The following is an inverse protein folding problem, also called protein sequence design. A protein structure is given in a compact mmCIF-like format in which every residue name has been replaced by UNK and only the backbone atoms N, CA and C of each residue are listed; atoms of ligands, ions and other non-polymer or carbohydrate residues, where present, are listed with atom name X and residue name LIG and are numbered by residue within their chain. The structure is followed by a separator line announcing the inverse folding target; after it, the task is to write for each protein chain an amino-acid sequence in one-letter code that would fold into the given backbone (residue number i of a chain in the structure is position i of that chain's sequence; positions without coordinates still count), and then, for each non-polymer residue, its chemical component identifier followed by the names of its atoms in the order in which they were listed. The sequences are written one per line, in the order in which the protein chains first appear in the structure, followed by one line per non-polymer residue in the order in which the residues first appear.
data_IF_476185516500
#
_entry.id   IF_476185516500
#
_cell.length_a   1.000
_cell.length_b   1.000
_cell.length_c   1.000
_cell.angle_alpha   90.00
_cell.angle_beta   90.00
_cell.angle_gamma   90.00
#
_symmetry.space_group_name_H-M   'P 1'
#
loop_
_entity.id
_entity.type
_entity.pdbx_description
1 polymer ?
#
# COMPACT_ATOMS: atom_id res chain seq x y z
N UNK A 1 16.56 28.09 18.52
CA UNK A 1 15.98 26.84 18.56
C UNK A 1 16.49 26.17 17.63
N UNK A 2 17.21 25.36 17.49
CA UNK A 2 17.20 24.20 16.30
C UNK A 2 16.15 23.21 16.32
N UNK A 3 15.75 23.23 15.50
CA UNK A 3 14.57 21.83 15.45
C UNK A 3 15.68 20.46 14.56
N UNK A 4 15.38 20.21 15.00
CA UNK A 4 16.50 18.87 14.97
C UNK A 4 15.05 17.86 14.49
N UNK A 5 15.63 17.84 12.91
CA UNK A 5 14.43 17.23 11.75
C UNK A 5 14.87 15.83 12.06
N UNK A 6 13.67 15.53 13.20
CA UNK A 6 14.13 13.95 12.99
C UNK A 6 13.68 13.46 12.27
N UNK A 7 14.91 12.11 11.01
CA UNK A 7 14.12 11.44 9.92
C UNK A 7 12.74 10.57 10.68
N UNK A 8 11.75 10.50 10.20
CA UNK A 8 10.67 9.53 10.36
C UNK A 8 11.18 8.39 10.74
N UNK A 9 10.89 7.79 11.52
CA UNK A 9 11.41 6.14 11.52
C UNK A 9 10.52 5.46 10.49
N UNK A 10 11.18 4.37 10.13
CA UNK A 10 10.91 3.71 8.67
C UNK A 10 10.22 2.49 9.24
N UNK A 11 9.32 2.07 8.89
CA UNK A 11 8.52 0.80 8.52
C UNK A 11 8.92 -0.41 8.09
N UNK A 12 9.14 -0.11 6.49
CA UNK A 12 10.35 -0.79 5.46
C UNK A 12 11.06 0.10 4.51
N UNK A 13 11.76 -0.58 4.97
CA UNK A 13 12.89 0.31 3.69
C UNK A 13 13.46 -1.10 2.79
N UNK A 14 13.11 -0.82 1.72
CA UNK A 14 13.91 -1.37 0.12
C UNK A 14 14.98 -0.91 -0.74
N UNK A 15 15.83 -1.39 -0.79
CA UNK A 15 16.62 -1.07 -1.73
C UNK A 15 17.46 -1.94 -2.61
N UNK A 16 17.19 -1.36 -3.95
CA UNK A 16 17.12 -2.22 -5.34
C UNK A 16 16.69 -3.96 -5.46
N UNK A 17 15.39 -3.76 -4.25
CA UNK A 17 15.09 -5.36 -4.22
C UNK A 17 14.30 -6.19 -5.47
N UNK A 18 14.43 -7.16 -5.55
CA UNK A 18 14.20 -8.05 -6.69
C UNK A 18 13.77 -9.32 -6.01
N UNK A 19 12.40 -9.75 -7.23
CA UNK A 19 12.10 -11.16 -6.80
C UNK A 19 11.94 -11.67 -8.18
N UNK A 20 12.35 -12.98 -8.51
CA UNK A 20 12.28 -13.77 -9.62
C UNK A 20 11.47 -14.97 -9.07
N UNK A 21 10.75 -15.78 -10.09
CA UNK A 21 10.19 -17.24 -9.78
C UNK A 21 10.79 -17.89 -11.10
N UNK A 22 11.84 -18.42 -10.82
CA UNK A 22 11.94 -19.46 -12.37
C UNK A 22 12.91 -18.79 -13.37
N UNK A 23 12.53 -18.93 -14.72
CA UNK A 23 12.75 -18.48 -15.64
C UNK A 23 12.02 -17.81 -15.97
N UNK A 24 10.82 -16.76 -15.33
CA UNK A 24 9.93 -16.20 -15.58
C UNK A 24 10.21 -14.57 -15.56
N UNK A 25 9.60 -13.87 -15.96
CA UNK A 25 9.62 -11.98 -15.90
C UNK A 25 9.81 -12.38 -14.19
N UNK A 26 10.51 -10.95 -13.91
CA UNK A 26 10.64 -10.45 -12.77
C UNK A 26 9.46 -10.24 -12.05
N UNK A 27 8.96 -10.68 -10.59
CA UNK A 27 7.64 -10.17 -9.85
C UNK A 27 7.82 -8.59 -9.52
N UNK A 28 9.22 -8.35 -9.03
CA UNK A 28 10.24 -7.25 -8.00
C UNK A 28 11.65 -6.97 -9.03
N UNK A 29 11.46 -5.49 -9.95
CA UNK A 29 12.74 -5.51 -10.18
C UNK A 29 13.49 -4.32 -10.15
N UNK A 30 14.48 -4.38 -8.91
CA UNK A 30 15.17 -3.17 -8.48
C UNK A 30 13.97 -1.99 -7.52
N UNK A 31 13.30 -2.57 -7.05
CA UNK A 31 12.50 -2.07 -6.18
C UNK A 31 12.99 -1.19 -4.86
N UNK A 32 13.50 0.56 -5.13
CA UNK A 32 13.79 0.72 -3.65
C UNK A 32 13.04 2.21 -3.32
N UNK A 33 12.53 1.67 -1.85
CA UNK A 33 11.60 2.91 -1.47
C UNK A 33 11.79 2.87 0.26
N UNK A 34 11.48 3.87 0.85
CA UNK A 34 11.15 4.02 2.23
C UNK A 34 9.55 3.86 2.37
N UNK A 35 8.74 3.28 3.59
CA UNK A 35 7.63 3.61 4.07
C UNK A 35 7.48 3.83 5.48
N UNK A 36 7.20 5.40 5.87
CA UNK A 36 7.58 5.58 7.28
C UNK A 36 6.49 4.85 8.14
N UNK A 37 7.00 5.22 9.35
CA UNK A 37 5.88 4.13 10.59
C UNK A 37 4.64 5.33 10.87
N UNK A 38 3.75 5.10 11.58
CA UNK A 38 2.32 5.41 11.59
C UNK A 38 1.31 5.88 10.38
N UNK A 39 1.29 5.75 9.30
CA UNK A 39 0.89 5.67 8.54
C UNK A 39 0.08 4.71 7.92
N UNK A 40 -0.74 5.08 7.18
CA UNK A 40 -1.80 4.68 6.55
C UNK A 40 -1.54 4.22 5.30
N UNK A 41 -0.76 3.66 4.21
CA UNK A 41 -0.39 3.45 2.80
C UNK A 41 -1.10 2.51 2.17
N UNK A 42 -1.43 3.13 0.48
CA UNK A 42 -1.54 1.71 -0.19
C UNK A 42 -0.69 1.66 -0.87
N UNK A 43 -0.62 0.19 -1.09
CA UNK A 43 0.15 -0.41 -2.33
C UNK A 43 -0.32 -0.47 -3.14
N UNK A 44 -0.70 0.29 -4.94
CA UNK A 44 -1.39 0.58 -5.95
C UNK A 44 -0.53 -0.58 -6.86
N UNK A 45 -1.18 -0.51 -7.91
CA UNK A 45 -0.61 -1.60 -9.53
C UNK A 45 -1.70 -2.50 -10.18
N UNK A 46 -1.91 -2.44 -11.14
CA UNK A 46 -2.38 -3.81 -11.60
C UNK A 46 -2.28 -5.11 -11.49
N UNK A 47 -3.04 -6.39 -11.78
CA UNK A 47 -2.47 -7.39 -11.39
C UNK A 47 -1.66 -8.16 -11.88
N UNK A 48 -0.67 -8.62 -11.14
CA UNK A 48 0.69 -8.81 -11.40
C UNK A 48 1.63 -8.12 -11.69
N UNK A 49 1.38 -7.23 -10.74
CA UNK A 49 2.37 -5.51 -10.78
C UNK A 49 3.78 -6.46 -9.66
N UNK A 50 3.12 -7.20 -8.45
CA UNK A 50 3.79 -7.97 -7.52
C UNK A 50 3.63 -7.15 -5.90
N UNK A 51 2.65 -6.74 -6.28
CA UNK A 51 2.00 -6.32 -4.64
C UNK A 51 2.16 -7.32 -3.79
N UNK A 52 1.41 -8.87 -4.06
CA UNK A 52 1.15 -9.60 -3.10
C UNK A 52 2.57 -10.31 -2.52
N UNK A 53 3.60 -10.19 -3.68
CA UNK A 53 5.14 -10.87 -3.70
C UNK A 53 6.01 -9.46 -2.70
N UNK A 54 5.79 -8.09 -2.88
CA UNK A 54 6.39 -7.46 -2.11
C UNK A 54 5.79 -7.93 -0.17
N UNK A 55 4.47 -8.12 -0.09
CA UNK A 55 4.13 -8.20 1.24
C UNK A 55 3.96 -9.18 1.80
N UNK A 56 4.57 -10.51 0.83
CA UNK A 56 5.04 -11.91 1.38
C UNK A 56 6.39 -11.64 1.86
N UNK A 57 7.42 -11.03 1.21
CA UNK A 57 8.85 -10.60 1.78
C UNK A 57 8.79 -9.59 2.81
N UNK A 58 8.04 -9.17 3.13
CA UNK A 58 7.69 -8.04 3.94
C UNK A 58 7.67 -8.78 5.41
N UNK A 59 6.17 -9.88 5.27
CA UNK A 59 5.99 -10.91 6.24
C UNK A 59 6.63 -11.59 6.39
N UNK A 60 7.80 -12.11 5.49
CA UNK A 60 9.16 -13.03 6.06
C UNK A 60 8.94 -14.39 5.58
N UNK A 61 7.53 -14.41 4.38
CA UNK A 61 7.00 -15.43 4.09
C UNK A 61 8.10 -16.08 2.99
N UNK A 62 8.38 -15.11 2.18
CA UNK A 62 9.36 -15.35 1.34
C UNK A 62 10.27 -14.80 0.68
N UNK A 63 11.78 -15.53 0.34
CA UNK A 63 12.87 -14.63 0.35
C UNK A 63 13.03 -13.82 -0.85
N UNK A 64 13.79 -12.75 -1.10
CA UNK A 64 14.02 -12.16 -2.25
C UNK A 64 14.73 -13.06 -3.07
N UNK A 65 15.27 -12.28 -4.22
CA UNK A 65 16.80 -12.91 -5.45
C UNK A 65 17.52 -11.88 -5.05
N UNK A 66 17.20 -10.28 -5.48
CA UNK A 66 18.22 -9.43 -5.11
C UNK A 66 17.63 -8.06 -3.73
N UNK A 67 19.09 -7.53 -4.35
CA UNK A 67 18.77 -6.31 -3.02
C UNK A 67 18.82 -6.16 -1.54
N UNK A 68 17.71 -5.42 -1.13
CA UNK A 68 17.57 -5.74 0.26
C UNK A 68 16.39 -4.72 0.38
N UNK A 69 15.75 -6.00 2.03
CA UNK A 69 14.50 -5.17 2.23
C UNK A 69 14.97 -5.51 4.08
N UNK A 70 14.59 -3.80 4.53
CA UNK A 70 14.42 -4.38 6.20
C UNK A 70 12.50 -4.16 6.86
N UNK A 71 12.53 -4.56 7.67
CA UNK A 71 11.37 -4.13 8.50
C UNK A 71 11.31 -4.13 9.94
N UNK A 72 10.65 -3.07 9.94
CA UNK A 72 10.94 -2.33 11.17
C UNK A 72 12.05 -2.19 12.10
N UNK A 73 13.30 -2.23 11.32
CA UNK A 73 14.76 -1.85 11.37
C UNK A 73 15.75 -3.39 10.97
N UNK A 74 14.93 -4.23 11.31
CA UNK A 74 15.09 -5.70 11.11
C UNK A 74 14.90 -6.75 9.57
N UNK A 75 15.43 -7.81 9.46
CA UNK A 75 15.31 -8.68 8.61
C UNK A 75 14.05 -8.93 8.19
N UNK A 76 13.61 -9.40 7.40
CA UNK A 76 11.89 -9.84 6.80
C UNK A 76 11.62 -10.90 7.79
N UNK A 77 11.09 -11.02 8.54
CA UNK A 77 10.86 -12.47 9.64
C UNK A 77 11.17 -12.10 11.24
N UNK A 78 12.59 -11.42 10.82
CA UNK A 78 12.85 -10.99 12.38
C UNK A 78 11.65 -10.07 13.49
N UNK A 79 10.63 -9.77 13.05
CA UNK A 79 10.03 -8.87 13.91
C UNK A 79 8.50 -9.49 13.83
N UNK A 80 8.06 -11.14 13.43
CA UNK A 80 6.88 -11.54 13.61
C UNK A 80 6.49 -11.52 14.48
N UNK A 81 6.52 -10.93 15.78
CA UNK A 81 5.81 -10.63 16.79
C UNK A 81 5.10 -9.47 16.61
N UNK A 82 5.89 -8.29 15.85
CA UNK A 82 5.04 -7.32 15.92
C UNK A 82 4.48 -6.73 14.58
N UNK A 83 4.32 -7.60 13.55
CA UNK A 83 3.74 -7.75 12.18
C UNK A 83 2.91 -8.83 11.89
N UNK A 84 1.69 -8.24 11.41
CA UNK A 84 0.47 -9.21 10.93
C UNK A 84 0.04 -8.91 9.56
N UNK A 85 0.43 -10.00 9.07
CA UNK A 85 0.02 -9.98 7.63
C UNK A 85 -1.20 -10.74 6.83
N UNK A 86 -1.93 -10.17 6.30
CA UNK A 86 -3.57 -10.81 5.75
C UNK A 86 -3.05 -11.35 4.87
N UNK A 87 -3.07 -12.15 4.38
CA UNK A 87 -2.89 -12.76 2.80
C UNK A 87 -4.26 -12.72 1.77
N UNK A 88 -4.41 -12.53 0.83
CA UNK A 88 -5.33 -12.36 -0.33
C UNK A 88 -6.28 -13.60 0.01
N UNK A 89 -5.92 -14.78 0.55
CA UNK A 89 -6.88 -16.07 0.02
C UNK A 89 -7.02 -16.28 1.85
N UNK A 90 -7.01 -15.47 2.99
CA UNK A 90 -7.36 -15.93 4.09
C UNK A 90 -7.56 -16.74 5.09
N UNK A 91 -5.98 -17.91 5.07
CA UNK A 91 -5.69 -19.03 5.32
C UNK A 91 -6.13 -18.94 6.60
N UNK A 92 -7.62 -19.41 6.92
CA UNK A 92 -8.03 -19.67 8.43
C UNK A 92 -8.42 -21.71 8.05
N UNK A 93 -8.03 -21.92 9.71
CA UNK A 93 -8.39 -23.38 9.63
C UNK A 93 -10.07 -23.51 9.78
N UNK A 94 -10.96 -24.51 8.69
CA UNK A 94 -11.78 -24.25 8.02
C UNK A 94 -12.91 -25.32 9.53
N UNK A 95 -12.57 -26.43 9.73
CA UNK A 95 -12.45 -26.91 11.09
C UNK A 95 -12.81 -26.30 11.94
N UNK A 96 -11.73 -25.08 12.57
CA UNK A 96 -12.35 -24.24 13.73
C UNK A 96 -13.26 -23.50 13.79
N UNK A 97 -13.90 -23.50 14.78
CA UNK A 97 -14.57 -22.43 15.42
C UNK A 97 -14.53 -20.65 15.50
N UNK A 98 -15.22 -19.97 15.24
CA UNK A 98 -14.71 -18.41 15.06
C UNK A 98 -13.56 -18.18 17.19
N UNK A 99 -14.48 -18.86 17.94
CA UNK A 99 -13.87 -19.04 18.98
C UNK A 99 -12.62 -19.34 19.33
N UNK A 100 -12.55 -20.76 18.66
CA UNK A 100 -11.33 -21.31 18.47
C UNK A 100 -10.36 -21.03 17.64
N UNK A 101 -10.59 -20.80 16.93
CA UNK A 101 -9.31 -19.11 15.88
C UNK A 101 -9.00 -18.37 17.13
N UNK A 102 -10.03 -17.47 17.60
CA UNK A 102 -9.08 -16.22 17.94
C UNK A 102 -8.66 -16.67 19.02
N UNK A 103 -9.18 -18.12 19.93
CA UNK A 103 -8.03 -18.46 21.17
C UNK A 103 -6.79 -19.05 20.64
N UNK A 104 -6.79 -19.70 19.39
CA UNK A 104 -5.21 -20.20 18.79
C UNK A 104 -4.94 -18.63 18.81
N UNK A 105 -4.74 -17.54 17.98
CA UNK A 105 -4.57 -16.22 18.19
C UNK A 105 -3.78 -15.41 19.48
N UNK A 106 -4.56 -16.21 20.43
CA UNK A 106 -4.05 -15.67 21.78
C UNK A 106 -2.70 -16.87 21.95
N UNK A 107 -3.26 -18.06 21.84
CA UNK A 107 -1.96 -18.76 22.26
C UNK A 107 -1.02 -18.57 21.53
N UNK A 108 -1.08 -18.29 20.46
CA UNK A 108 0.58 -17.74 19.13
C UNK A 108 0.93 -16.68 19.40
N UNK A 109 0.10 -15.49 20.57
CA UNK A 109 0.49 -14.29 20.95
C UNK A 109 0.82 -13.91 21.91
N UNK A 110 0.98 -14.07 22.85
CA UNK A 110 0.52 -14.83 24.75
C UNK A 110 0.97 -13.37 24.84
N UNK A 111 2.43 -12.30 24.71
CA UNK A 111 2.85 -11.29 25.07
C UNK A 111 2.30 -9.94 24.71
N UNK A 112 1.57 -9.87 23.23
CA UNK A 112 0.72 -8.95 22.58
C UNK A 112 -0.86 -9.46 22.26
N UNK A 113 -1.22 -10.25 22.72
CA UNK A 113 -2.71 -10.23 21.61
C UNK A 113 -3.56 -9.32 22.94
N UNK A 114 -4.76 -8.69 21.89
CA UNK A 114 -5.72 -8.14 22.92
C UNK A 114 -7.06 -8.95 22.45
N UNK A 115 -7.89 -9.48 23.27
CA UNK A 115 -8.70 -10.28 23.59
C UNK A 115 -10.29 -9.57 23.21
N UNK A 116 -9.85 -8.19 23.48
CA UNK A 116 -11.14 -7.08 23.32
C UNK A 116 -11.12 -6.83 22.07
N UNK A 117 -10.19 -6.12 21.99
CA UNK A 117 -9.78 -5.94 20.37
C UNK A 117 -10.91 -7.09 19.39
N UNK A 118 -10.05 -8.05 19.18
CA UNK A 118 -10.74 -9.07 19.20
C UNK A 118 -11.81 -9.39 18.87
N UNK A 119 -12.86 -9.86 19.83
CA UNK A 119 -14.26 -9.86 20.01
C UNK A 119 -14.71 -8.91 19.51
N UNK A 120 -14.60 -7.96 20.11
CA UNK A 120 -15.20 -6.50 19.33
C UNK A 120 -15.25 -6.63 17.61
N UNK A 121 -14.48 -6.75 17.15
CA UNK A 121 -14.47 -7.08 15.51
C UNK A 121 -15.61 -8.20 15.30
N UNK A 122 -15.58 -8.93 15.79
CA UNK A 122 -16.06 -10.61 15.45
C UNK A 122 -17.52 -9.83 15.79
N UNK A 123 -17.56 -9.24 16.95
CA UNK A 123 -19.18 -8.60 17.55
C UNK A 123 -19.89 -8.29 16.52
N UNK A 124 -19.25 -6.72 16.19
CA UNK A 124 -19.68 -5.74 15.22
C UNK A 124 -20.03 -6.27 13.79
N UNK A 125 -18.99 -7.77 13.49
CA UNK A 125 -19.76 -8.49 12.19
C UNK A 125 -20.93 -9.95 12.58
N UNK A 126 -21.44 -9.67 13.59
CA UNK A 126 -22.66 -10.21 13.80
C UNK A 126 -22.38 -12.09 13.70
N UNK A 127 -21.34 -11.94 14.35
CA UNK A 127 -20.48 -13.48 13.92
C UNK A 127 -20.92 -14.57 14.96
N UNK A 128 -21.89 -15.41 15.07
CA UNK A 128 -21.46 -16.26 15.93
C UNK A 128 -20.06 -17.02 16.48
N UNK A 129 -19.75 -16.82 17.53
CA UNK A 129 -18.45 -16.98 18.18
C UNK A 129 -18.61 -19.21 17.97
N UNK A 130 -19.43 -19.83 18.21
CA UNK A 130 -19.50 -20.82 17.59
C UNK A 130 -19.56 -21.56 16.18
N UNK A 131 -20.26 -20.49 15.16
CA UNK A 131 -20.04 -20.91 13.52
C UNK A 131 -18.70 -21.34 13.65
N UNK A 132 -18.53 -22.33 12.32
CA UNK A 132 -17.20 -22.96 12.17
C UNK A 132 -16.83 -22.10 10.89
N UNK A 133 -15.41 -22.21 10.85
CA UNK A 133 -15.23 -21.05 9.74
C UNK A 133 -15.43 -21.22 8.23
N UNK A 134 -15.85 -22.98 7.21
CA UNK A 134 -16.26 -23.16 6.83
C UNK A 134 -17.63 -22.83 6.17
N UNK A 135 -18.23 -22.43 7.42
CA UNK A 135 -19.72 -22.06 7.06
C UNK A 135 -19.69 -20.69 7.10
N UNK A 136 -18.34 -19.85 7.32
CA UNK A 136 -18.83 -18.48 6.60
C UNK A 136 -18.56 -17.63 5.11
N UNK A 137 -19.24 -16.76 5.37
CA UNK A 137 -19.13 -16.24 3.65
C UNK A 137 -17.66 -15.25 3.84
N UNK A 138 -17.62 -15.16 2.49
CA UNK A 138 -16.34 -14.37 1.85
C UNK A 138 -15.23 -13.28 3.05
N UNK A 139 -16.85 -12.23 3.42
CA UNK A 139 -17.27 -10.85 4.25
C UNK A 139 -16.87 -11.74 5.69
N UNK A 140 -17.60 -12.53 6.28
CA UNK A 140 -17.12 -13.00 7.56
C UNK A 140 -16.13 -13.46 7.91
N UNK A 141 -15.48 -14.15 6.72
CA UNK A 141 -14.08 -14.94 7.04
C UNK A 141 -12.96 -13.55 7.00
N UNK A 142 -13.16 -12.56 6.37
CA UNK A 142 -12.12 -11.34 5.79
C UNK A 142 -12.38 -11.04 7.45
N UNK A 143 -13.74 -10.83 8.45
CA UNK A 143 -13.55 -10.08 9.77
C UNK A 143 -13.23 -11.18 10.62
N UNK A 144 -13.09 -12.39 10.55
CA UNK A 144 -12.18 -13.14 11.50
C UNK A 144 -10.66 -13.00 11.50
N UNK A 145 -10.32 -12.84 9.74
CA UNK A 145 -8.87 -12.91 10.07
C UNK A 145 -8.46 -11.41 10.16
N UNK A 146 -9.12 -10.30 10.09
CA UNK A 146 -8.91 -9.03 10.54
C UNK A 146 -8.75 -9.11 12.15
N UNK A 147 -9.66 -9.48 13.16
CA UNK A 147 -9.24 -9.88 14.13
C UNK A 147 -8.81 -10.75 14.70
N UNK A 148 -8.41 -11.63 14.19
CA UNK A 148 -6.37 -12.07 14.04
C UNK A 148 -5.62 -10.64 14.02
N UNK A 149 -5.34 -10.33 12.63
CA UNK A 149 -4.13 -9.11 12.93
C UNK A 149 -4.55 -8.39 13.93
N UNK A 150 -5.54 -7.48 14.15
CA UNK A 150 -5.74 -6.46 14.86
C UNK A 150 -5.57 -6.97 16.15
N UNK A 151 -6.29 -8.35 17.06
CA UNK A 151 -5.97 -8.73 18.08
C UNK A 151 -4.13 -9.01 18.42
N UNK A 152 -3.52 -9.42 17.57
CA UNK A 152 -2.41 -9.25 17.60
C UNK A 152 -1.42 -8.24 18.07
N UNK A 153 -1.95 -6.99 18.26
CA UNK A 153 -1.56 -5.52 18.33
C UNK A 153 -0.19 -5.38 17.53
N UNK A 154 -0.21 -5.42 16.46
CA UNK A 154 1.52 -5.23 15.23
C UNK A 154 1.15 -3.72 15.33
N UNK A 155 2.96 -3.55 15.28
CA UNK A 155 3.57 -2.41 14.91
C UNK A 155 3.27 -1.58 13.39
N UNK A 156 3.16 -3.22 12.41
CA UNK A 156 3.34 -3.47 11.23
C UNK A 156 1.77 -4.12 10.82
N UNK A 157 1.29 -3.42 10.01
CA UNK A 157 -0.18 -4.52 9.17
C UNK A 157 0.05 -4.53 7.70
N UNK A 158 0.37 -5.91 7.03
CA UNK A 158 0.26 -5.94 4.98
C UNK A 158 -0.53 -6.69 5.53
N UNK A 159 -1.42 -6.06 4.37
CA UNK A 159 -2.86 -6.51 4.22
C UNK A 159 -2.96 -6.64 2.25
N UNK A 160 -3.33 -7.68 1.88
CA UNK A 160 -3.10 -7.92 0.52
C UNK A 160 -4.85 -8.11 0.59
N UNK A 161 -5.41 -6.95 -0.46
CA UNK A 161 -6.88 -7.34 -1.34
C UNK A 161 -7.53 -7.68 0.39
N UNK A 162 -7.74 -6.39 1.09
CA UNK A 162 -8.45 -6.89 2.72
C UNK A 162 -10.10 -7.06 2.70
N UNK A 163 -10.31 -6.08 1.52
CA UNK A 163 -11.86 -5.49 1.36
C UNK A 163 -12.28 -6.27 0.13
N UNK A 164 -11.64 -7.01 -0.53
CA UNK A 164 -11.96 -7.53 -2.01
C UNK A 164 -13.30 -8.73 -1.86
N UNK A 165 -13.42 -9.29 -0.63
CA UNK A 165 -14.95 -10.10 -0.34
C UNK A 165 -16.24 -9.34 0.56
N UNK A 166 -16.12 -7.73 0.51
CA UNK A 166 -16.85 -7.26 1.83
C UNK A 166 -17.98 -5.89 0.53
N UNK A 167 -19.22 -6.28 1.26
CA UNK A 167 -19.89 -5.26 0.76
C UNK A 167 -19.80 -3.68 1.08
N UNK A 168 -20.03 -2.57 0.13
CA UNK A 168 -19.37 -1.19 0.13
C UNK A 168 -19.85 -0.76 2.49
N UNK A 169 -21.11 -1.89 3.17
CA UNK A 169 -21.00 -0.93 3.79
C UNK A 169 -20.21 -1.59 5.20
N UNK A 170 -19.70 -3.00 4.75
CA UNK A 170 -18.50 -3.57 5.67
C UNK A 170 -17.02 -3.05 5.25
N UNK A 171 -16.77 -2.37 3.98
CA UNK A 171 -15.76 -2.19 3.87
C UNK A 171 -15.47 -0.67 4.28
N UNK A 172 -16.26 0.35 4.45
CA UNK A 172 -16.08 1.62 5.03
C UNK A 172 -16.20 1.54 6.60
N UNK A 173 -17.01 0.43 7.22
CA UNK A 173 -16.94 -0.11 9.07
C UNK A 173 -15.43 -0.71 9.01
N UNK A 174 -15.13 -1.79 8.04
CA UNK A 174 -13.46 -1.82 8.45
C UNK A 174 -12.49 -1.06 8.18
N UNK A 175 -12.26 -0.06 7.28
CA UNK A 175 -11.71 0.87 7.13
C UNK A 175 -12.26 1.77 8.29
N UNK A 176 -12.83 2.28 8.81
CA UNK A 176 -12.74 3.02 10.16
C UNK A 176 -12.26 2.26 11.31
N UNK A 177 -12.39 1.23 11.51
CA UNK A 177 -11.50 0.23 12.43
C UNK A 177 -10.22 0.44 12.26
N UNK A 178 -9.94 0.20 11.34
CA UNK A 178 -8.15 0.16 10.79
C UNK A 178 -7.70 1.16 11.16
N UNK A 179 -8.46 2.95 10.99
CA UNK A 179 -8.43 3.99 10.86
C UNK A 179 -8.05 4.42 12.56
N UNK A 180 -9.31 3.81 13.19
CA UNK A 180 -9.24 3.95 14.69
C UNK A 180 -7.63 3.46 15.27
N UNK A 181 -7.98 2.63 14.75
CA UNK A 181 -6.43 1.63 15.58
C UNK A 181 -5.26 2.58 15.20
N UNK A 182 -5.08 2.34 13.99
CA UNK A 182 -3.69 3.14 13.21
C UNK A 182 -3.89 4.43 14.31
N UNK A 183 -4.52 5.42 14.46
CA UNK A 183 -4.92 6.66 15.05
C UNK A 183 -4.24 6.90 16.82
N UNK A 184 -5.01 5.40 17.07
CA UNK A 184 -4.66 5.38 18.93
C UNK A 184 -3.79 4.89 18.95
N UNK A 185 -2.22 3.88 18.13
CA UNK A 185 -1.70 3.36 18.54
C UNK A 185 -0.65 3.39 17.71
N UNK A 186 -0.41 4.43 16.40
CA UNK A 186 0.46 4.64 15.91
C UNK A 186 0.92 3.19 14.81
N UNK A 187 0.16 2.27 14.47
CA UNK A 187 0.21 1.22 13.77
C UNK A 187 -0.28 1.53 12.32
N UNK A 188 1.17 1.35 11.61
CA UNK A 188 1.57 1.35 10.37
C UNK A 188 0.83 0.05 9.22
N UNK A 189 0.12 0.67 8.45
CA UNK A 189 -0.87 -0.25 7.79
C UNK A 189 0.05 -0.19 6.63
N UNK A 190 0.25 -1.22 5.43
CA UNK A 190 0.03 -1.17 4.09
C UNK A 190 -0.21 -1.90 3.84
N UNK A 191 -1.45 -1.25 3.19
CA UNK A 191 -2.98 -2.15 2.42
C UNK A 191 -2.51 -2.12 0.62
N UNK A 192 -2.73 -3.68 0.25
CA UNK A 192 -2.78 -3.49 -1.52
C UNK A 192 -4.20 -3.31 -1.74
N UNK A 193 -4.86 -2.54 -3.06
CA UNK A 193 -6.12 -2.70 -3.53
C UNK A 193 -6.00 -2.39 -5.09
N UNK A 194 -7.10 -2.78 -5.45
CA UNK A 194 -6.48 -2.54 -7.08
C UNK A 194 -7.78 -1.55 -7.51
N UNK A 195 -8.47 -0.81 -6.75
CA UNK A 195 -9.90 0.45 -6.32
C UNK A 195 -9.61 1.58 -5.56
N UNK A 196 -9.12 2.35 -6.81
CA UNK A 196 -8.51 3.52 -5.82
C UNK A 196 -9.05 4.22 -5.16
N UNK A 197 -10.50 4.35 -5.74
CA UNK A 197 -11.69 5.34 -5.00
C UNK A 197 -12.11 4.95 -3.21
N UNK A 198 -11.55 3.85 -3.20
CA UNK A 198 -11.29 3.62 -1.72
C UNK A 198 -10.62 3.58 -0.65
N UNK A 199 -9.32 4.25 -1.48
CA UNK A 199 -8.06 4.20 -1.14
C UNK A 199 -7.21 5.86 -0.50
N UNK A 200 -8.24 6.90 -2.07
CA UNK A 200 -8.48 8.41 -1.60
C UNK A 200 -8.73 8.77 0.02
N UNK A 201 -9.39 8.05 0.30
CA UNK A 201 -10.23 8.60 1.69
C UNK A 201 -9.67 8.28 2.88
N UNK A 202 -8.49 7.39 3.03
CA UNK A 202 -8.28 6.25 3.74
C UNK A 202 -6.86 6.25 4.30
N UNK A 203 -6.48 6.92 3.42
CA UNK A 203 -4.85 6.29 3.05
C UNK A 203 -3.93 8.10 2.51
N UNK A 204 -3.36 8.18 4.00
CA UNK A 204 -2.49 9.63 3.44
C UNK A 204 -1.11 9.35 2.32
N UNK A 205 -0.63 7.97 2.27
CA UNK A 205 0.79 7.70 2.09
C UNK A 205 -0.03 6.59 0.17
N UNK A 206 0.97 7.05 -0.67
CA UNK A 206 0.98 5.77 -1.62
C UNK A 206 2.46 5.18 -1.99
N UNK A 207 2.28 4.20 -2.26
CA UNK A 207 3.14 3.45 -3.12
C UNK A 207 2.89 2.74 -4.46
N UNK A 208 2.99 3.25 -5.94
CA UNK A 208 2.41 2.44 -7.15
C UNK A 208 3.43 1.58 -7.82
N UNK A 209 3.34 0.37 -7.89
CA UNK A 209 4.08 -0.35 -8.18
C UNK A 209 3.52 -0.84 -10.06
N UNK A 210 3.99 -0.56 -10.93
CA UNK A 210 4.28 -0.77 -12.15
C UNK A 210 5.13 -1.85 -12.71
N UNK A 211 4.96 -2.96 -13.54
CA UNK A 211 5.96 -3.63 -14.50
C UNK A 211 6.79 -3.90 -13.13
N UNK A 212 6.66 -4.56 -12.26
CA UNK A 212 7.57 -4.92 -10.97
C UNK A 212 8.09 -3.99 -10.28
N UNK A 213 8.35 -2.72 -10.62
CA UNK A 213 8.65 -1.26 -10.30
C UNK A 213 7.85 -0.43 -9.26
N UNK A 214 8.87 0.21 -8.55
CA UNK A 214 8.28 1.24 -8.30
C UNK A 214 8.35 2.23 -8.90
N UNK A 215 7.12 3.31 -9.34
CA UNK A 215 6.56 4.32 -10.44
C UNK A 215 6.58 5.62 -9.10
N UNK A 216 5.57 5.25 -8.41
CA UNK A 216 5.62 6.32 -7.63
C UNK A 216 5.17 6.22 -6.15
N UNK A 217 6.14 7.10 -5.20
CA UNK A 217 5.70 6.52 -3.59
C UNK A 217 5.89 7.65 -3.10
N UNK A 218 5.19 8.33 -2.30
CA UNK A 218 5.08 9.70 -1.37
C UNK A 218 3.89 9.59 -0.77
N UNK A 219 3.81 11.12 0.05
CA UNK A 219 1.96 11.33 0.60
C UNK A 219 1.62 11.94 -0.51
N UNK A 220 0.26 11.55 -0.26
CA UNK A 220 -0.80 11.85 -1.96
C UNK A 220 -0.92 13.03 -1.93
N UNK A 221 -0.81 13.75 -1.11
CA UNK A 221 -1.00 15.45 -1.53
C UNK A 221 0.00 15.97 -2.14
N UNK A 222 1.09 15.24 -1.85
CA UNK A 222 2.80 16.06 -2.18
C UNK A 222 2.70 15.42 -3.72
N UNK A 223 2.46 14.40 -3.72
CA UNK A 223 2.39 13.60 -5.55
C UNK A 223 1.24 14.26 -6.17
N UNK A 224 0.67 14.77 -6.18
CA UNK A 224 -0.85 15.46 -6.72
C UNK A 224 -0.41 16.95 -6.75
N UNK A 225 0.05 17.26 -5.97
CA UNK A 225 0.65 19.13 -5.68
C UNK A 225 1.89 18.95 -6.76
N UNK A 226 2.51 17.67 -6.89
CA UNK A 226 3.60 17.87 -8.00
C UNK A 226 3.26 17.52 -9.47
N UNK A 227 1.96 17.55 -9.57
CA UNK A 227 1.84 17.31 -10.66
C UNK A 227 0.45 18.28 -11.49
N UNK A 228 0.49 18.00 -12.25
CA UNK A 228 -0.69 19.23 -13.54
C UNK A 228 -1.34 18.72 -14.50
N UNK A 229 -2.72 18.74 -14.80
CA UNK A 229 -3.30 18.09 -15.46
C UNK A 229 -3.63 19.76 -16.55
N UNK A 230 -3.07 19.27 -18.05
CA UNK A 230 -3.02 20.55 -18.80
C UNK A 230 -3.96 20.63 -20.22
N UNK A 231 -4.65 21.28 -20.52
CA UNK A 231 -5.18 21.48 -22.01
C UNK A 231 -5.27 22.76 -22.80
N UNK A 232 -4.85 22.43 -23.89
CA UNK A 232 -4.05 23.44 -24.65
C UNK A 232 -4.38 23.36 -26.17
N UNK A 233 -3.74 24.41 -26.97
CA UNK A 233 -3.26 23.90 -28.65
C UNK A 233 -1.86 23.60 -28.45
N UNK A 234 -0.99 22.78 -28.88
CA UNK A 234 0.18 22.29 -29.26
C UNK A 234 1.29 20.90 -28.94
N UNK A 235 1.69 20.89 -29.21
CA UNK A 235 2.26 19.36 -28.80
C UNK A 235 2.74 19.35 -27.65
N UNK A 236 3.39 17.85 -27.02
CA UNK A 236 3.95 17.39 -25.74
C UNK A 236 4.80 18.58 -25.84
N UNK A 237 5.86 19.30 -27.09
CA UNK A 237 7.28 19.55 -26.89
C UNK A 237 6.88 20.87 -26.27
N UNK A 238 6.00 21.73 -26.34
CA UNK A 238 5.31 23.31 -26.09
C UNK A 238 5.49 23.09 -24.29
N UNK A 239 5.62 21.90 -24.05
CA UNK A 239 5.25 22.10 -22.26
C UNK A 239 6.36 21.59 -21.56
N UNK A 240 7.41 22.04 -22.52
CA UNK A 240 8.70 22.03 -21.69
C UNK A 240 9.12 23.55 -20.95
N UNK A 241 9.49 23.29 -19.61
CA UNK A 241 10.44 22.45 -18.98
C UNK A 241 9.97 21.30 -18.26
N UNK A 242 8.53 21.41 -18.36
CA UNK A 242 7.70 20.28 -17.73
C UNK A 242 8.21 18.68 -17.81
N UNK A 243 7.94 17.65 -17.10
CA UNK A 243 8.10 16.32 -17.66
C UNK A 243 6.58 15.92 -17.89
N UNK A 244 6.59 15.89 -19.55
CA UNK A 244 5.19 15.33 -19.85
C UNK A 244 5.22 13.59 -19.31
N UNK A 245 4.15 13.39 -18.56
CA UNK A 245 3.68 11.75 -17.88
C UNK A 245 3.20 10.86 -18.78
N UNK A 246 1.43 11.43 -19.63
CA UNK A 246 0.74 10.74 -20.74
C UNK A 246 0.56 12.20 -21.21
N UNK A 247 0.29 11.90 -22.52
CA UNK A 247 -0.45 13.18 -23.36
C UNK A 247 -1.47 12.22 -24.47
N UNK A 248 -2.64 12.99 -24.45
CA UNK A 248 -3.68 12.75 -25.56
C UNK A 248 -4.24 13.77 -25.96
N UNK A 249 -3.94 13.39 -27.89
CA UNK A 249 -4.21 14.81 -28.61
C UNK A 249 -5.71 14.44 -29.07
N UNK A 250 -6.32 15.18 -29.09
CA UNK A 250 -7.80 15.29 -29.92
C UNK A 250 -8.36 16.44 -31.02
N UNK A 251 -8.25 15.91 -32.10
CA UNK A 251 -7.88 17.04 -33.19
C UNK A 251 -7.14 17.84 -32.99
N UNK A 252 -7.05 19.72 -32.77
CA UNK A 252 -6.15 20.37 -32.23
C UNK A 252 -5.58 20.47 -31.02
N UNK A 253 -6.58 20.03 -30.32
CA UNK A 253 -6.36 19.94 -28.88
C UNK A 253 -5.71 19.07 -27.93
N UNK A 254 -4.24 19.03 -27.47
CA UNK A 254 -3.54 18.44 -26.43
C UNK A 254 -4.14 18.33 -24.83
N UNK A 255 -4.18 17.44 -24.50
CA UNK A 255 -4.38 16.92 -23.25
C UNK A 255 -3.56 16.27 -22.56
N UNK A 256 -2.58 16.69 -21.03
CA UNK A 256 -1.60 15.79 -21.05
C UNK A 256 -1.34 16.06 -19.35
N UNK A 257 -0.95 15.04 -19.13
CA UNK A 257 -0.74 15.24 -17.21
C UNK A 257 0.91 15.42 -17.28
N UNK A 258 1.60 16.25 -16.49
CA UNK A 258 2.64 17.18 -16.34
C UNK A 258 3.37 16.77 -15.10
N UNK A 259 4.31 16.74 -14.62
CA UNK A 259 5.11 16.62 -13.60
C UNK A 259 5.85 18.05 -13.34
N UNK A 260 5.38 19.17 -12.71
CA UNK A 260 5.47 20.67 -13.07
C UNK A 260 7.01 20.90 -12.56
N UNK A 261 7.80 21.76 -12.99
CA UNK A 261 8.76 22.25 -13.25
C UNK A 261 8.79 23.99 -13.52
N UNK A 262 8.30 24.56 -12.71
CA UNK A 262 8.10 25.80 -12.71
C UNK A 262 6.58 26.17 -13.07
N UNK A 263 6.19 27.03 -13.17
CA UNK A 263 4.96 28.13 -13.77
C UNK A 263 4.95 27.42 -15.02
N UNK A 264 3.40 26.85 -15.21
CA UNK A 264 2.71 26.48 -16.45
C UNK A 264 2.39 27.98 -17.79
N UNK A 265 3.47 27.83 -19.01
CA UNK A 265 2.98 28.77 -19.64
C UNK A 265 1.51 29.56 -20.15
N UNK A 266 1.31 30.53 -20.72
CA UNK A 266 0.33 31.24 -21.12
C UNK A 266 -0.11 30.37 -22.38
N UNK A 267 -1.93 30.35 -21.96
CA UNK A 267 -1.89 29.23 -23.10
C UNK A 267 -2.79 27.97 -22.81
N UNK A 268 -2.36 27.58 -21.68
CA UNK A 268 -2.70 26.40 -20.92
C UNK A 268 -3.58 26.36 -20.18
N UNK A 269 -4.91 25.36 -19.97
CA UNK A 269 -5.25 25.43 -19.28
C UNK A 269 -5.08 24.54 -18.06
N UNK A 270 -5.22 24.77 -16.45
CA UNK A 270 -4.37 23.93 -15.83
C UNK A 270 -5.21 23.56 -14.95
N UNK A 271 -5.34 21.97 -14.66
CA UNK A 271 -6.46 21.34 -13.43
C UNK A 271 -5.66 20.84 -12.46
N UNK A 272 -5.97 20.71 -11.33
CA UNK A 272 -5.58 19.58 -10.18
C UNK A 272 -6.40 17.96 -10.62
N UNK A 273 -4.77 17.50 -10.96
CA UNK A 273 -5.64 15.70 -11.61
C UNK A 273 -5.95 15.12 -9.72
N UNK A 274 -7.23 14.16 -10.69
CA UNK A 274 -7.55 13.14 -9.52
C UNK A 274 -6.13 11.85 -9.12
N UNK A 275 -6.75 11.50 -8.15
CA UNK A 275 -5.69 10.33 -7.44
C UNK A 275 -5.62 9.35 -8.83
N UNK A 276 -6.94 9.30 -9.24
CA UNK A 276 -6.98 7.77 -10.72
C UNK A 276 -6.83 8.29 -11.30
N UNK A 277 -6.32 9.71 -11.99
CA UNK A 277 -6.03 10.23 -13.38
C UNK A 277 -4.24 9.66 -12.97
N UNK A 278 -3.79 10.48 -11.85
CA UNK A 278 -2.72 10.62 -11.44
C UNK A 278 -2.00 8.95 -11.50
N UNK A 279 -2.69 7.89 -10.81
CA UNK A 279 -2.24 6.53 -11.55
C UNK A 279 -2.32 6.07 -12.73
N UNK A 280 -3.85 5.97 -13.23
CA UNK A 280 -3.31 5.86 -15.11
C UNK A 280 -2.44 6.27 -15.77
N UNK A 281 -2.73 7.61 -15.18
CA UNK A 281 -1.12 8.20 -16.72
C UNK A 281 -0.14 7.52 -16.23
N UNK A 282 0.88 7.41 -15.29
CA UNK A 282 1.95 6.71 -14.66
C UNK A 282 2.02 5.30 -15.40
N UNK A 283 0.47 4.12 -15.04
CA UNK A 283 0.30 2.98 -15.49
C UNK A 283 0.45 2.82 -16.86
N UNK A 284 -0.14 3.70 -17.61
CA UNK A 284 0.20 3.88 -19.01
C UNK A 284 1.21 4.37 -19.76
N UNK A 285 1.95 5.06 -19.16
CA UNK A 285 3.54 5.48 -19.69
C UNK A 285 4.37 4.83 -18.58
N UNK A 286 5.00 3.57 -19.11
CA UNK A 286 5.59 2.83 -18.30
C UNK A 286 7.10 3.31 -18.32
N UNK A 287 7.44 3.73 -19.29
CA UNK A 287 8.46 4.66 -19.36
C UNK A 287 9.07 6.39 -18.71
N UNK A 288 7.67 6.83 -18.59
CA UNK A 288 8.04 8.20 -17.87
C UNK A 288 8.44 8.03 -16.13
N UNK A 289 9.56 8.81 -16.09
CA UNK A 289 10.25 9.06 -14.68
C UNK A 289 9.39 8.93 -13.65
N UNK A 290 9.61 7.85 -13.05
CA UNK A 290 9.24 7.80 -10.96
C UNK A 290 9.73 8.80 -10.41
N UNK A 291 8.93 9.12 -9.43
CA UNK A 291 8.89 10.15 -9.01
C UNK A 291 8.61 9.55 -7.17
N UNK A 292 9.24 9.21 -6.41
CA UNK A 292 9.38 9.50 -4.87
C UNK A 292 9.94 10.91 -4.29
N UNK A 293 8.66 11.04 -3.33
CA UNK A 293 9.12 12.20 -2.31
C UNK A 293 10.25 11.96 -1.23
N UNK A 294 10.59 12.98 -1.02
CA UNK A 294 11.74 12.70 0.10
C UNK A 294 11.38 11.71 1.43
N UNK A 295 10.59 11.70 1.70
CA UNK A 295 10.38 10.69 3.20
C UNK A 295 10.42 9.57 2.40
N UNK A 296 9.83 9.04 1.02
CA UNK A 296 9.77 7.63 0.26
C UNK A 296 11.10 7.04 -0.05
N UNK A 297 11.90 8.08 -0.69
CA UNK A 297 12.75 7.72 -1.47
C UNK A 297 14.27 7.31 -0.70
N UNK A 298 14.36 5.85 -0.73
CA UNK A 298 15.69 5.03 -0.43
C UNK A 298 17.17 5.99 -0.66
N UNK A 299 17.77 5.28 0.74
CA UNK A 299 19.20 5.33 0.17
C UNK A 299 20.09 4.81 -1.31
N UNK A 300 20.50 5.71 -2.02
CA UNK A 300 20.95 4.51 -3.15
C UNK A 300 22.01 3.41 -2.63
N UNK A 301 22.18 2.59 -3.12
CA UNK A 301 23.02 1.08 -2.86
C UNK A 301 24.69 1.68 -2.87
N UNK A 302 25.10 1.54 -1.71
CA UNK A 302 26.53 2.04 -1.29
C UNK A 302 26.85 0.94 -2.69
N UNK A 303 27.46 0.82 -3.81
CA UNK A 303 28.28 -0.09 -4.60
C UNK A 303 29.38 -0.70 -3.67
N UNK A 304 29.68 -1.66 -3.11
CA UNK A 304 30.60 -2.31 -2.58
C UNK A 304 31.93 -2.87 -3.56
#
# INVERSE_FOLDING_TARGET
MSSTSSTPAVALEATGLGKRYGRRAAALDGCSFRLPTGRISALVGPNGAGKSTLLAIAAGLLHHTAGTLTVLGGAPGEARDRVAYLAQNKPLYPQLTVAETLRMGAELNPARWDAACAARIVEQGGLDPKSRIRGLSGGQRTRVALALALGKRPDLMLLDEPMADLDPLARHELMGTLMADAAERGTTVLMSSHIVAELADACDHLLLLGGGRVRLGGGIDDLLAAHTLVTGRGTPADLAPHTVIESRTAGRGLTALIRRDGPVGEGWATEEPSLEELLLAHLRAPEAPALLTPGTTAPEAVTA
#
